data_IF_365511135829
#
_entry.id   IF_365511135829
#
_cell.length_a   1.000
_cell.length_b   1.000
_cell.length_c   1.000
_cell.angle_alpha   90.00
_cell.angle_beta   90.00
_cell.angle_gamma   90.00
#
_symmetry.space_group_name_H-M   'P 1'
#
loop_
_entity.id
_entity.type
_entity.pdbx_description
1 polymer ?
#
# COMPACT_ATOMS: atom_id res chain seq x y z
N UNK A 1 -7.93 -9.69 -11.94
CA UNK A 1 -8.17 -8.95 -11.08
C UNK A 1 -9.44 -8.11 -11.67
N UNK A 2 -9.90 -7.94 -13.03
CA UNK A 2 -10.74 -7.00 -13.59
C UNK A 2 -12.01 -8.09 -13.19
N UNK A 3 -12.16 -9.56 -13.71
CA UNK A 3 -13.54 -10.20 -12.75
C UNK A 3 -13.82 -10.48 -11.55
N UNK A 4 -13.01 -10.32 -10.51
CA UNK A 4 -13.10 -10.08 -9.71
C UNK A 4 -13.60 -8.19 -9.22
N UNK A 5 -13.15 -7.71 -9.70
CA UNK A 5 -13.71 -6.16 -9.75
C UNK A 5 -15.23 -6.04 -10.35
N UNK A 6 -15.64 -6.31 -11.14
CA UNK A 6 -16.84 -6.72 -11.54
C UNK A 6 -17.62 -7.90 -10.90
N UNK A 7 -17.41 -8.91 -10.35
CA UNK A 7 -18.27 -9.95 -9.13
C UNK A 7 -18.18 -9.29 -8.07
N UNK A 8 -17.81 -8.68 -7.31
CA UNK A 8 -17.44 -8.34 -6.36
C UNK A 8 -18.62 -6.89 -6.56
N UNK A 9 -19.06 -6.11 -7.29
CA UNK A 9 -20.20 -4.91 -7.67
C UNK A 9 -21.63 -6.13 -7.30
N UNK A 10 -21.54 -6.97 -8.79
CA UNK A 10 -23.26 -8.05 -8.69
C UNK A 10 -23.19 -8.63 -7.16
N UNK A 11 -22.02 -8.86 -6.50
CA UNK A 11 -22.07 -9.61 -5.28
C UNK A 11 -22.95 -8.89 -3.84
N UNK A 12 -22.04 -7.04 -4.37
CA UNK A 12 -22.62 -6.46 -3.27
C UNK A 12 -23.84 -5.87 -3.65
N UNK A 13 -24.55 -6.18 -4.87
CA UNK A 13 -25.75 -5.70 -5.44
C UNK A 13 -26.62 -6.65 -5.32
N UNK A 14 -26.18 -8.33 -5.05
CA UNK A 14 -27.55 -9.29 -4.90
C UNK A 14 -27.15 -9.78 -3.27
N UNK A 15 -26.28 -8.89 -2.51
CA UNK A 15 -25.90 -9.45 -1.32
C UNK A 15 -25.83 -11.17 -1.37
N UNK A 16 -24.80 -11.36 -1.86
CA UNK A 16 -23.53 -12.55 -2.43
C UNK A 16 -22.41 -12.21 -1.78
N UNK A 17 -21.61 -13.53 -1.71
CA UNK A 17 -20.60 -13.96 -1.31
C UNK A 17 -19.82 -14.56 -2.55
N UNK A 18 -18.92 -14.42 -3.12
CA UNK A 18 -17.98 -15.61 -4.29
C UNK A 18 -16.81 -16.37 -3.46
N UNK A 19 -17.03 -17.47 -3.96
CA UNK A 19 -15.88 -18.10 -3.61
C UNK A 19 -15.14 -19.05 -5.23
N UNK A 20 -14.50 -18.52 -5.89
CA UNK A 20 -13.60 -19.17 -7.36
C UNK A 20 -12.72 -19.75 -6.81
N UNK A 21 -12.52 -21.29 -7.64
CA UNK A 21 -11.27 -22.07 -7.85
C UNK A 21 -10.38 -21.94 -8.44
N UNK A 22 -9.49 -21.92 -7.95
CA UNK A 22 -8.05 -21.07 -8.97
C UNK A 22 -8.08 -22.50 -10.36
N UNK A 23 -7.99 -21.88 -11.60
CA UNK A 23 -7.50 -22.61 -12.39
C UNK A 23 -9.34 -23.16 -12.96
N UNK A 24 -10.16 -22.74 -13.04
CA UNK A 24 -11.51 -23.43 -13.59
C UNK A 24 -11.44 -23.22 -14.70
N UNK A 25 -10.81 -22.45 -15.78
CA UNK A 25 -11.21 -22.34 -16.89
C UNK A 25 -10.30 -23.64 -17.62
N UNK A 26 -9.75 -24.93 -16.86
CA UNK A 26 -9.31 -26.69 -17.55
C UNK A 26 -10.30 -27.02 -17.61
N UNK A 27 -11.90 -26.90 -17.11
CA UNK A 27 -12.71 -27.67 -17.02
C UNK A 27 -13.90 -27.00 -18.14
N UNK A 28 -14.07 -25.88 -18.21
CA UNK A 28 -14.65 -25.27 -19.13
C UNK A 28 -14.26 -24.09 -20.08
N UNK A 29 -14.34 -23.89 -20.90
CA UNK A 29 -13.61 -22.51 -21.58
C UNK A 29 -14.44 -21.03 -21.26
N UNK A 30 -14.05 -20.20 -21.22
CA UNK A 30 -14.23 -18.50 -20.39
C UNK A 30 -15.09 -18.84 -19.05
N UNK A 31 -15.01 -20.26 -18.57
CA UNK A 31 -15.88 -20.23 -17.01
C UNK A 31 -16.19 -18.41 -16.33
N UNK A 32 -14.84 -17.84 -15.68
CA UNK A 32 -15.09 -16.63 -15.20
C UNK A 32 -15.46 -15.77 -15.72
N UNK A 33 -15.90 -15.79 -16.93
CA UNK A 33 -16.58 -14.60 -17.88
C UNK A 33 -17.76 -14.97 -17.68
N UNK A 34 -18.24 -16.18 -18.38
CA UNK A 34 -20.07 -16.45 -18.27
C UNK A 34 -20.64 -16.15 -17.03
N UNK A 35 -19.63 -16.72 -16.03
CA UNK A 35 -20.23 -16.30 -14.63
C UNK A 35 -20.07 -15.18 -14.27
N UNK A 36 -19.27 -14.13 -14.61
CA UNK A 36 -19.33 -12.69 -14.20
C UNK A 36 -20.68 -12.24 -15.07
N UNK A 37 -20.90 -12.39 -16.15
CA UNK A 37 -21.60 -12.14 -17.03
C UNK A 37 -23.11 -11.85 -16.81
N UNK A 38 -23.58 -13.46 -16.47
CA UNK A 38 -24.68 -14.24 -16.31
C UNK A 38 -24.63 -13.71 -14.62
N UNK A 39 -24.24 -13.88 -13.28
CA UNK A 39 -24.33 -12.67 -12.25
C UNK A 39 -24.61 -10.63 -12.61
N UNK A 40 -23.66 -10.21 -13.10
CA UNK A 40 -24.38 -8.85 -13.24
C UNK A 40 -25.25 -8.77 -14.35
N UNK A 41 -25.69 -9.62 -15.26
CA UNK A 41 -27.19 -9.25 -15.43
C UNK A 41 -28.42 -9.79 -14.67
N UNK A 42 -27.79 -10.42 -13.98
CA UNK A 42 -29.32 -10.87 -12.74
C UNK A 42 -29.21 -9.36 -11.85
N UNK A 43 -28.09 -9.23 -11.54
CA UNK A 43 -27.88 -8.14 -10.56
C UNK A 43 -28.78 -6.47 -11.01
N UNK A 44 -28.76 -6.85 -12.82
CA UNK A 44 -29.06 -5.77 -13.31
C UNK A 44 -31.02 -5.99 -13.07
N UNK A 45 -30.61 -7.12 -13.62
CA UNK A 45 -32.44 -7.43 -13.48
C UNK A 45 -33.54 -7.21 -11.67
N UNK A 46 -32.43 -7.88 -10.96
CA UNK A 46 -32.98 -7.56 -9.59
C UNK A 46 -32.89 -6.49 -8.54
N UNK A 47 -32.24 -5.47 -8.92
CA UNK A 47 -31.72 -4.11 -8.78
C UNK A 47 -32.43 -2.91 -9.21
N UNK A 48 -33.08 -3.33 -10.61
CA UNK A 48 -33.81 -2.45 -11.33
C UNK A 48 -33.30 -1.45 -11.82
N UNK A 49 -31.50 -1.68 -11.75
CA UNK A 49 -30.45 -0.89 -12.64
C UNK A 49 -30.09 -1.04 -13.83
N UNK A 50 -30.37 -0.28 -14.81
CA UNK A 50 -29.99 -0.78 -15.87
C UNK A 50 -28.49 -0.57 -16.41
N UNK A 51 -27.62 0.36 -15.41
CA UNK A 51 -26.23 0.93 -15.73
C UNK A 51 -25.62 -0.16 -15.56
N UNK A 52 -25.90 -1.38 -14.82
CA UNK A 52 -25.32 -2.04 -14.21
C UNK A 52 -24.74 -3.08 -15.42
N UNK A 53 -25.19 -3.65 -16.55
CA UNK A 53 -25.31 -4.67 -17.12
C UNK A 53 -26.02 -3.87 -18.81
N UNK A 54 -25.02 -3.60 -19.43
CA UNK A 54 -24.76 -3.02 -21.08
C UNK A 54 -25.07 -3.89 -21.89
N UNK A 55 -26.34 -4.04 -22.88
CA UNK A 55 -25.37 -5.46 -23.77
C UNK A 55 -24.80 -5.22 -24.54
N UNK A 56 -24.53 -3.96 -25.12
CA UNK A 56 -23.82 -3.25 -25.87
C UNK A 56 -22.00 -3.24 -25.40
N UNK A 57 -21.80 -3.39 -24.09
CA UNK A 57 -20.44 -3.33 -23.57
C UNK A 57 -20.61 -4.29 -22.18
N UNK A 58 -20.90 -5.63 -22.39
CA UNK A 58 -21.13 -6.30 -21.51
C UNK A 58 -19.94 -6.20 -20.23
N UNK A 59 -20.36 -5.98 -18.99
CA UNK A 59 -19.10 -5.65 -17.60
C UNK A 59 -18.52 -4.31 -17.86
N UNK A 60 -19.02 -3.56 -18.29
CA UNK A 60 -18.33 -2.04 -18.43
C UNK A 60 -20.33 -0.31 -18.27
N UNK A 61 -20.02 0.14 -18.16
CA UNK A 61 -20.70 1.02 -17.93
C UNK A 61 -20.39 2.69 -18.12
N UNK A 62 -21.19 3.38 -18.77
CA UNK A 62 -21.41 4.77 -19.03
C UNK A 62 -21.01 5.72 -17.73
N UNK A 63 -19.82 6.58 -17.83
CA UNK A 63 -19.66 7.06 -16.32
C UNK A 63 -19.86 8.37 -16.89
N UNK A 64 -19.99 9.46 -16.20
CA UNK A 64 -20.07 10.92 -16.40
C UNK A 64 -18.98 11.78 -15.90
N UNK A 65 -18.65 12.55 -16.70
CA UNK A 65 -17.23 13.40 -15.76
C UNK A 65 -17.73 14.29 -14.51
N UNK A 66 -17.01 14.02 -13.33
CA UNK A 66 -17.76 15.00 -12.16
C UNK A 66 -17.49 16.34 -11.96
N UNK A 67 -16.74 16.62 -13.15
CA UNK A 67 -16.30 17.95 -13.48
C UNK A 67 -17.03 18.93 -14.30
N UNK A 68 -17.09 18.09 -15.63
CA UNK A 68 -18.07 18.65 -16.77
C UNK A 68 -19.72 18.41 -17.01
N UNK A 69 -19.89 17.06 -16.56
CA UNK A 69 -20.95 16.61 -16.74
C UNK A 69 -21.23 15.81 -17.87
N UNK A 70 -20.17 15.94 -18.47
CA UNK A 70 -20.04 15.17 -20.14
C UNK A 70 -20.36 13.62 -19.75
N UNK A 71 -20.76 12.44 -20.39
CA UNK A 71 -20.16 11.65 -20.55
C UNK A 71 -19.19 11.39 -21.49
N UNK A 72 -18.23 9.97 -20.53
CA UNK A 72 -17.40 9.89 -21.39
C UNK A 72 -17.43 8.64 -22.66
N UNK A 73 -16.40 9.16 -23.67
CA UNK A 73 -16.19 8.46 -25.16
C UNK A 73 -16.62 6.94 -25.11
N UNK A 74 -15.99 6.76 -23.86
CA UNK A 74 -15.82 5.16 -23.87
C UNK A 74 -16.27 4.59 -22.46
N UNK A 75 -17.20 3.38 -22.32
CA UNK A 75 -17.66 2.96 -21.73
C UNK A 75 -16.41 2.14 -20.49
N UNK A 76 -16.55 1.99 -19.52
CA UNK A 76 -15.46 1.78 -18.21
C UNK A 76 -16.13 0.66 -17.60
N UNK A 77 -15.03 0.28 -17.03
CA UNK A 77 -15.26 -1.03 -16.41
C UNK A 77 -15.86 -0.42 -14.59
N UNK A 78 -16.86 -0.67 -13.83
CA UNK A 78 -16.90 -0.60 -12.40
C UNK A 78 -16.94 -1.65 -12.12
N UNK A 79 -16.57 -1.70 -10.31
CA UNK A 79 -16.67 -2.75 -9.64
C UNK A 79 -16.04 -2.46 -8.21
N UNK A 80 -16.24 -3.51 -7.33
CA UNK A 80 -15.77 -3.39 -6.03
C UNK A 80 -14.67 -4.56 -5.74
N UNK A 81 -13.00 -3.93 -6.50
CA UNK A 81 -12.13 -5.01 -6.55
C UNK A 81 -11.61 -5.27 -4.41
N UNK A 82 -10.87 -5.95 -4.13
CA UNK A 82 -10.78 -6.24 -2.79
C UNK A 82 -9.18 -5.76 -2.44
N UNK A 83 -8.92 -4.28 -2.37
CA UNK A 83 -7.56 -4.09 -1.90
C UNK A 83 -7.52 -3.78 -0.47
N UNK A 84 -6.11 -4.32 -0.35
CA UNK A 84 -5.81 -3.96 1.13
C UNK A 84 -4.79 -3.30 1.21
N UNK A 85 -4.88 -2.60 2.53
CA UNK A 85 -3.80 -1.51 2.80
C UNK A 85 -2.72 -2.05 3.26
N UNK A 86 -1.86 -2.11 2.84
CA UNK A 86 -0.35 -2.17 3.57
C UNK A 86 0.18 -1.43 4.22
N UNK A 87 0.89 -2.25 5.57
CA UNK A 87 1.41 -1.30 6.46
C UNK A 87 2.66 -0.28 5.48
N UNK A 88 2.52 1.03 5.52
CA UNK A 88 3.90 1.62 4.90
C UNK A 88 4.92 1.57 5.56
N UNK A 89 5.97 0.83 6.08
CA UNK A 89 7.41 1.01 6.40
C UNK A 89 8.63 2.18 6.20
N UNK A 90 7.79 3.28 5.47
CA UNK A 90 8.60 4.48 5.22
C UNK A 90 8.96 5.19 6.33
N UNK A 91 7.90 5.31 7.32
CA UNK A 91 7.54 6.59 8.15
C UNK A 91 8.90 6.12 9.24
N UNK A 92 8.97 4.08 9.90
CA UNK A 92 9.81 3.50 10.16
C UNK A 92 11.49 4.22 9.71
N UNK A 93 11.49 4.58 8.62
CA UNK A 93 12.76 4.84 7.99
C UNK A 93 13.17 6.29 8.19
N UNK A 94 12.21 6.79 8.24
CA UNK A 94 12.61 8.42 8.56
C UNK A 94 13.34 8.67 9.56
N UNK A 95 14.24 7.35 10.12
CA UNK A 95 15.39 8.31 11.31
C UNK A 95 16.63 9.13 10.53
N UNK A 96 16.05 10.22 10.28
CA UNK A 96 16.99 11.53 9.42
C UNK A 96 18.16 11.27 10.56
N UNK A 97 18.95 10.65 10.18
CA UNK A 97 20.63 10.99 10.98
C UNK A 97 20.91 12.15 11.21
N UNK A 98 20.08 13.10 12.20
CA UNK A 98 20.81 14.59 12.71
C UNK A 98 21.94 13.78 13.88
N UNK A 99 22.68 14.23 13.58
CA UNK A 99 24.27 13.90 14.81
C UNK A 99 23.79 13.76 15.82
N UNK A 100 24.16 12.14 16.07
CA UNK A 100 24.63 11.40 17.37
C UNK A 100 25.36 9.97 16.98
N UNK A 101 26.53 9.80 17.95
CA UNK A 101 27.12 8.89 18.08
C UNK A 101 29.04 9.07 17.81
N UNK A 102 29.14 10.27 18.81
CA UNK A 102 30.73 9.95 18.44
C UNK A 102 30.58 9.21 20.10
N UNK A 103 31.06 7.77 19.82
CA UNK A 103 31.31 6.60 20.72
C UNK A 103 31.75 7.49 21.95
N UNK A 104 31.16 7.34 22.84
CA UNK A 104 32.20 7.55 24.39
C UNK A 104 33.58 7.38 24.35
N UNK A 105 33.46 6.16 24.00
CA UNK A 105 35.22 5.53 23.19
C UNK A 105 36.17 5.71 22.69
N UNK A 106 35.98 6.36 21.95
CA UNK A 106 36.70 7.89 21.09
C UNK A 106 36.90 8.42 22.01
N UNK A 107 36.39 9.42 22.62
CA UNK A 107 36.40 10.65 23.73
C UNK A 107 37.31 10.08 24.51
N UNK A 108 37.12 8.61 25.40
CA UNK A 108 37.92 8.81 26.71
C UNK A 108 39.48 7.89 26.04
N UNK A 109 39.83 7.17 24.53
CA UNK A 109 40.83 6.90 23.55
C UNK A 109 41.56 8.37 23.88
N UNK A 110 40.91 9.69 23.11
CA UNK A 110 41.82 10.46 23.14
C UNK A 110 42.16 11.16 24.07
N UNK A 111 41.49 11.26 25.55
CA UNK A 111 41.86 12.14 26.24
C UNK A 111 42.93 11.03 27.30
N UNK A 112 42.90 9.55 27.21
CA UNK A 112 43.95 8.65 27.97
C UNK A 112 44.96 8.45 26.90
N UNK A 113 45.37 9.27 25.73
CA UNK A 113 46.02 9.17 24.74
C UNK A 113 46.91 10.35 25.07
N UNK A 114 46.23 11.88 25.22
CA UNK A 114 46.87 12.98 25.79
C UNK A 114 47.38 13.10 27.33
N UNK A 115 46.96 12.45 28.16
CA UNK A 115 47.44 12.07 29.87
C UNK A 115 48.67 11.60 29.99
N UNK A 116 48.72 10.15 28.91
CA UNK A 116 50.02 9.46 28.87
C UNK A 116 51.23 9.96 27.70
N UNK A 117 50.97 11.20 27.25
CA UNK A 117 51.97 12.12 26.96
C UNK A 117 52.44 13.35 26.79
N UNK A 118 52.50 13.71 28.14
CA UNK A 118 52.56 15.16 28.85
C UNK A 118 53.78 14.74 29.41
N UNK A 119 55.36 14.84 29.33
CA UNK A 119 56.36 14.56 29.85
C UNK A 119 56.65 16.47 30.32
N UNK A 120 56.82 16.73 31.57
CA UNK A 120 57.56 17.94 31.86
C UNK A 120 56.34 18.61 32.51
N UNK A 121 56.52 18.53 34.16
CA UNK A 121 56.02 20.24 34.55
C UNK A 121 56.73 19.93 36.37
N UNK A 122 57.63 19.71 36.46
CA UNK A 122 58.62 19.95 37.29
C UNK A 122 57.75 21.23 38.36
N UNK A 123 57.83 21.00 39.58
CA UNK A 123 58.17 22.36 40.77
C UNK A 123 57.31 22.50 41.67
N UNK A 124 56.78 21.65 42.78
CA UNK A 124 56.84 22.46 43.99
C UNK A 124 57.53 21.53 45.14
N UNK A 125 58.75 21.63 45.65
CA UNK A 125 59.35 21.54 46.77
C UNK A 125 60.09 22.37 47.06
N UNK A 126 59.85 23.79 47.75
CA UNK A 126 60.77 24.96 48.51
C UNK A 126 60.59 25.43 49.04
N UNK A 127 60.59 25.89 50.56
CA UNK A 127 60.23 26.26 51.61
C UNK A 127 59.21 26.33 52.30
N UNK A 128 59.48 25.14 53.61
CA UNK A 128 59.50 26.42 55.13
C UNK A 128 60.52 25.86 55.96
N UNK A 129 61.15 26.08 56.60
CA UNK A 129 61.66 26.10 57.70
C UNK A 129 60.97 26.02 58.87
N UNK A 130 61.02 25.21 59.81
CA UNK A 130 61.38 25.65 61.32
C UNK A 130 61.12 24.14 61.80
#
# INVERSE_FOLDING_TARGET
QIFECSLGLAGGLLDRHYRIAPFDERYEQEASRKLVFSELYEASKQTANPWVFEPEYPGKSRIFDGRTGDPFEQPVIIGKPYILKLIHQVDDKIHGRSSGHYQIQTIFSNIMHLLHNNPLGEGLSKADNG
#
